data_IF_177146969650
#
_entry.id   IF_177146969650
#
_cell.length_a   1.000
_cell.length_b   1.000
_cell.length_c   1.000
_cell.angle_alpha   90.00
_cell.angle_beta   90.00
_cell.angle_gamma   90.00
#
_symmetry.space_group_name_H-M   'P 1'
#
loop_
_entity.id
_entity.type
_entity.pdbx_description
1 polymer ?
#
# COMPACT_ATOMS: atom_id res chain seq x y z
N UNK A 1 30.49 -14.47 26.47
CA UNK A 1 30.49 -15.52 25.81
C UNK A 1 29.70 -15.70 24.42
N UNK A 2 30.36 -16.11 23.70
CA UNK A 2 29.84 -16.44 21.89
C UNK A 2 29.39 -17.96 21.97
N UNK A 3 28.45 -17.90 21.83
CA UNK A 3 27.58 -19.69 22.03
C UNK A 3 27.51 -20.00 19.75
N UNK A 4 27.53 -21.11 19.70
CA UNK A 4 27.64 -21.71 18.28
C UNK A 4 26.12 -21.48 18.73
N UNK A 5 25.54 -20.95 16.71
CA UNK A 5 24.41 -20.89 16.35
C UNK A 5 23.19 -22.45 16.75
N UNK A 6 23.49 -23.32 16.61
CA UNK A 6 23.19 -24.60 17.30
C UNK A 6 22.64 -24.87 18.39
N UNK A 7 23.43 -23.87 19.83
CA UNK A 7 22.94 -23.48 20.91
C UNK A 7 22.03 -22.42 21.41
N UNK A 8 20.97 -22.00 19.95
CA UNK A 8 20.39 -21.69 20.17
C UNK A 8 19.00 -22.20 20.57
N UNK A 9 18.06 -21.68 21.50
CA UNK A 9 16.99 -22.32 21.47
C UNK A 9 15.87 -22.38 19.95
N UNK A 10 15.24 -23.61 19.62
CA UNK A 10 14.70 -23.20 18.47
C UNK A 10 13.22 -22.85 18.29
N UNK A 11 12.77 -23.08 19.57
CA UNK A 11 11.29 -22.60 19.91
C UNK A 11 10.92 -21.41 18.97
N UNK A 12 12.32 -19.94 19.37
CA UNK A 12 12.07 -18.99 18.76
C UNK A 12 12.41 -17.99 17.33
N UNK A 13 13.56 -18.85 17.18
CA UNK A 13 14.64 -18.49 16.10
C UNK A 13 15.21 -20.08 15.24
N UNK A 14 14.70 -19.95 13.83
CA UNK A 14 15.06 -21.01 13.37
C UNK A 14 16.47 -21.19 12.66
N UNK A 15 17.53 -22.56 13.28
CA UNK A 15 18.28 -21.92 13.03
C UNK A 15 19.04 -21.62 11.28
N UNK A 16 18.88 -22.00 10.83
CA UNK A 16 18.80 -21.54 9.01
C UNK A 16 18.93 -20.26 8.75
N UNK A 17 18.13 -19.90 9.50
CA UNK A 17 17.34 -18.10 8.78
C UNK A 17 19.10 -17.11 9.55
N UNK A 18 18.87 -17.81 11.01
CA UNK A 18 20.22 -17.23 11.91
C UNK A 18 21.60 -17.08 11.42
N UNK A 19 21.60 -18.42 10.68
CA UNK A 19 22.67 -18.41 10.06
C UNK A 19 23.64 -18.03 9.02
N UNK A 20 22.41 -17.50 8.28
CA UNK A 20 22.20 -16.82 6.94
C UNK A 20 22.46 -15.18 7.74
N UNK A 21 21.98 -14.74 8.80
CA UNK A 21 21.98 -13.74 9.24
C UNK A 21 23.61 -13.20 9.47
N UNK A 22 23.95 -14.20 10.04
CA UNK A 22 25.55 -14.15 11.07
C UNK A 22 26.67 -14.18 9.65
N UNK A 23 26.34 -15.01 8.28
CA UNK A 23 26.95 -15.07 7.18
C UNK A 23 27.18 -13.33 6.63
N UNK A 24 26.10 -13.26 6.70
CA UNK A 24 26.01 -11.74 5.84
C UNK A 24 26.82 -10.71 6.64
N UNK A 25 26.49 -10.73 8.04
CA UNK A 25 27.27 -9.67 9.10
C UNK A 25 28.86 -10.07 8.76
N UNK A 26 29.25 -11.49 8.71
CA UNK A 26 30.56 -11.73 8.76
C UNK A 26 31.33 -11.32 7.32
N UNK A 27 30.31 -11.41 6.34
CA UNK A 27 30.62 -10.95 4.86
C UNK A 27 31.05 -9.56 4.59
N UNK A 28 30.79 -8.84 5.78
CA UNK A 28 30.64 -7.01 5.67
C UNK A 28 31.94 -6.49 6.45
N UNK A 29 32.55 -5.47 5.76
CA UNK A 29 33.47 -4.80 5.89
C UNK A 29 32.87 -3.66 6.41
N UNK A 30 32.22 -3.51 7.98
CA UNK A 30 31.32 -2.21 8.51
C UNK A 30 30.31 -2.53 9.53
N UNK A 31 29.81 -1.64 10.18
CA UNK A 31 29.29 -1.53 11.06
C UNK A 31 27.58 -2.04 10.26
N UNK A 32 27.34 -2.61 11.22
CA UNK A 32 25.35 -3.05 10.73
C UNK A 32 24.47 -3.00 11.62
N UNK A 33 23.37 -2.35 10.74
CA UNK A 33 22.10 -2.33 11.52
C UNK A 33 21.09 -3.16 10.91
N UNK A 34 20.55 -3.18 12.14
CA UNK A 34 19.45 -4.56 12.01
C UNK A 34 17.79 -4.05 12.39
N UNK A 35 17.22 -4.67 11.69
CA UNK A 35 15.53 -4.11 11.66
C UNK A 35 14.41 -5.08 12.03
N UNK A 36 14.05 -4.80 13.74
CA UNK A 36 13.11 -5.39 14.16
C UNK A 36 13.98 -5.80 15.56
N UNK A 37 13.53 -5.22 16.65
CA UNK A 37 13.77 -5.96 18.00
C UNK A 37 13.40 -7.12 18.79
N UNK A 38 13.40 -8.03 17.68
CA UNK A 38 13.20 -9.75 17.83
C UNK A 38 14.20 -10.78 18.81
N UNK A 39 13.71 -11.93 18.66
CA UNK A 39 14.85 -12.97 19.45
C UNK A 39 15.99 -13.08 17.96
N UNK A 40 16.27 -13.01 16.97
CA UNK A 40 17.04 -13.11 15.77
C UNK A 40 18.36 -11.52 16.25
N UNK A 41 17.74 -10.88 16.14
CA UNK A 41 18.58 -9.36 16.46
C UNK A 41 19.35 -9.86 18.00
N UNK A 42 18.93 -10.27 18.87
CA UNK A 42 19.40 -10.39 20.31
C UNK A 42 20.49 -11.32 19.96
N UNK A 43 20.13 -12.76 18.89
CA UNK A 43 21.14 -13.11 19.09
C UNK A 43 22.15 -12.97 18.31
N UNK A 44 21.89 -12.01 17.23
CA UNK A 44 23.06 -11.69 16.18
C UNK A 44 23.87 -10.77 17.53
N UNK A 45 23.12 -9.85 17.69
CA UNK A 45 23.76 -9.10 19.22
C UNK A 45 24.90 -9.78 19.79
N UNK A 46 24.47 -10.89 20.28
CA UNK A 46 24.96 -11.98 21.67
C UNK A 46 26.37 -12.80 20.49
N UNK A 47 26.32 -12.89 18.94
CA UNK A 47 27.27 -13.48 18.41
C UNK A 47 28.24 -12.62 18.18
N UNK A 48 27.85 -11.36 17.64
CA UNK A 48 28.53 -10.24 16.73
C UNK A 48 28.17 -9.29 17.30
N UNK A 49 28.55 -8.94 18.99
CA UNK A 49 28.03 -7.38 19.66
C UNK A 49 29.17 -5.81 18.80
N UNK A 50 30.38 -6.46 18.26
CA UNK A 50 31.51 -5.92 17.52
C UNK A 50 30.60 -5.06 16.65
N UNK A 51 30.29 -5.73 16.22
CA UNK A 51 29.50 -5.39 14.37
C UNK A 51 28.46 -4.63 14.17
N UNK A 52 27.58 -5.29 15.44
CA UNK A 52 26.59 -4.12 15.58
C UNK A 52 26.24 -3.12 15.85
N UNK A 53 25.68 -1.64 14.99
CA UNK A 53 25.76 0.08 15.37
C UNK A 53 24.42 0.49 16.29
N UNK A 54 23.38 -0.67 15.33
CA UNK A 54 21.99 -0.22 16.57
C UNK A 54 21.08 -1.49 15.71
N UNK A 55 19.61 -1.47 16.59
CA UNK A 55 18.42 -1.59 16.30
C UNK A 55 17.76 -1.03 16.17
N UNK A 56 17.04 -0.93 14.87
CA UNK A 56 16.01 -0.10 14.59
C UNK A 56 14.87 -0.62 14.44
N UNK A 57 13.57 -0.02 15.38
CA UNK A 57 12.21 -0.62 15.54
C UNK A 57 11.43 0.32 16.35
N UNK A 58 10.35 0.68 15.43
CA UNK A 58 9.39 1.53 15.92
C UNK A 58 8.67 1.32 17.19
N UNK A 59 8.74 0.91 18.04
CA UNK A 59 7.77 0.59 18.78
C UNK A 59 8.07 1.08 20.33
N UNK A 60 7.16 1.86 20.59
CA UNK A 60 7.73 3.05 21.45
C UNK A 60 8.12 2.75 22.42
N UNK A 61 8.04 1.41 23.00
CA UNK A 61 8.76 0.91 24.38
C UNK A 61 9.88 0.56 24.50
N UNK A 62 10.39 0.56 23.02
CA UNK A 62 12.03 0.13 22.98
C UNK A 62 12.51 1.64 22.68
N UNK A 63 12.31 2.16 21.60
CA UNK A 63 13.10 3.42 20.59
C UNK A 63 12.88 4.80 21.79
N UNK A 64 11.94 4.84 22.62
CA UNK A 64 11.33 5.94 23.05
C UNK A 64 11.62 6.08 24.23
N UNK A 65 12.39 4.64 25.13
CA UNK A 65 13.60 5.12 26.62
C UNK A 65 14.36 4.56 26.59
N UNK A 66 15.74 4.85 25.77
CA UNK A 66 16.81 4.73 25.64
C UNK A 66 17.30 3.56 25.68
N UNK A 67 16.57 2.59 25.54
CA UNK A 67 16.53 1.09 25.54
C UNK A 67 17.99 0.52 24.59
N UNK A 68 18.53 -0.37 25.41
CA UNK A 68 20.22 -0.92 25.15
C UNK A 68 19.94 -2.44 25.23
N UNK A 69 20.47 -3.11 24.48
CA UNK A 69 20.99 -4.76 24.58
C UNK A 69 22.57 -5.17 24.55
N UNK A 70 23.24 -5.36 25.81
CA UNK A 70 24.08 -5.52 25.38
C UNK A 70 25.18 -4.11 24.75
N UNK A 71 24.48 -2.78 25.42
CA UNK A 71 25.27 -1.58 24.63
C UNK A 71 24.85 -1.24 23.67
N UNK A 72 24.32 -2.04 22.78
CA UNK A 72 23.48 -1.55 21.46
C UNK A 72 22.16 -1.19 21.55
N UNK A 73 22.32 0.79 21.24
CA UNK A 73 21.26 1.14 21.17
C UNK A 73 19.84 0.32 20.42
N UNK A 74 18.55 0.68 20.90
CA UNK A 74 17.19 0.35 20.03
C UNK A 74 16.83 1.65 19.79
N UNK A 75 16.52 1.82 19.28
CA UNK A 75 16.00 3.40 18.26
C UNK A 75 15.27 3.66 17.13
N UNK A 76 14.51 4.72 17.04
CA UNK A 76 13.61 4.63 15.39
C UNK A 76 14.36 5.59 14.40
N UNK A 77 13.89 5.93 13.66
CA UNK A 77 13.74 6.89 12.41
C UNK A 77 13.28 8.74 13.01
N UNK A 78 14.20 9.32 12.88
CA UNK A 78 15.21 9.76 12.27
C UNK A 78 16.49 9.38 12.98
N UNK A 79 17.13 8.50 13.93
CA UNK A 79 18.22 8.29 14.22
C UNK A 79 18.84 7.59 13.23
N UNK A 80 20.38 8.47 13.40
CA UNK A 80 21.67 7.81 12.53
C UNK A 80 22.43 7.67 12.79
N UNK A 81 23.23 6.55 12.69
CA UNK A 81 24.62 5.20 12.81
C UNK A 81 25.31 5.24 11.65
N UNK A 82 26.34 4.69 11.23
CA UNK A 82 26.82 4.29 10.27
C UNK A 82 26.22 3.07 10.22
N UNK A 83 26.09 2.62 8.92
CA UNK A 83 25.73 0.98 8.53
C UNK A 83 26.28 1.13 7.19
N UNK A 84 26.95 -0.14 7.07
CA UNK A 84 27.63 -0.84 5.84
C UNK A 84 26.51 -1.66 4.86
N UNK A 85 25.60 -2.58 6.36
CA UNK A 85 24.64 -3.33 6.15
C UNK A 85 23.58 -2.98 6.73
N UNK A 86 22.07 -3.41 6.11
CA UNK A 86 21.13 -3.64 6.93
C UNK A 86 20.46 -4.94 7.03
N UNK A 87 20.21 -5.85 8.11
CA UNK A 87 19.52 -6.47 8.40
C UNK A 87 18.19 -6.89 8.93
N UNK A 88 17.44 -7.29 8.01
CA UNK A 88 15.88 -7.83 8.78
C UNK A 88 15.73 -9.07 9.47
N UNK A 89 15.43 -8.46 10.82
CA UNK A 89 15.02 -9.78 11.79
C UNK A 89 14.53 -10.05 12.55
N UNK A 90 13.41 -9.24 11.71
CA UNK A 90 11.47 -9.82 12.18
C UNK A 90 10.99 -9.64 11.02
N UNK A 91 9.92 -10.72 10.94
CA UNK A 91 9.14 -11.10 9.93
C UNK A 91 7.89 -10.11 9.64
N UNK A 92 7.45 -9.86 10.74
CA UNK A 92 6.51 -8.32 11.07
C UNK A 92 7.20 -6.79 10.82
N UNK A 93 8.26 -6.53 10.52
CA UNK A 93 8.97 -5.37 10.36
C UNK A 93 9.74 -5.31 8.74
N UNK A 94 9.60 -6.63 7.84
CA UNK A 94 10.39 -7.04 6.74
C UNK A 94 8.78 -6.19 5.88
N UNK A 95 7.87 -6.10 6.15
CA UNK A 95 6.61 -5.47 5.50
C UNK A 95 6.74 -3.95 6.24
N UNK A 96 6.50 -3.70 7.41
CA UNK A 96 5.72 -2.24 7.76
C UNK A 96 7.19 -1.48 7.88
N UNK A 97 8.54 -1.54 7.90
CA UNK A 97 9.61 -1.04 8.62
C UNK A 97 11.07 -1.10 7.53
N UNK A 98 11.10 -1.95 7.09
CA UNK A 98 12.67 -2.68 6.83
C UNK A 98 12.69 -1.45 5.27
N UNK A 99 12.08 -1.65 4.82
CA UNK A 99 11.64 -0.56 3.38
C UNK A 99 12.41 0.76 4.03
N UNK A 100 11.11 1.43 4.97
CA UNK A 100 11.91 2.87 5.53
C UNK A 100 13.45 3.25 6.24
N UNK A 101 13.49 1.74 6.43
CA UNK A 101 15.09 1.76 7.16
C UNK A 101 16.34 2.06 5.93
N UNK A 102 15.68 1.34 5.23
CA UNK A 102 16.49 0.95 4.34
C UNK A 102 16.79 1.96 3.18
N UNK A 103 16.17 2.90 3.02
CA UNK A 103 15.24 4.24 2.05
C UNK A 103 16.06 5.26 2.79
N UNK A 104 15.93 5.24 4.45
CA UNK A 104 16.28 6.09 5.12
C UNK A 104 18.08 6.29 5.23
N UNK A 105 18.57 5.16 4.79
CA UNK A 105 20.66 5.42 4.86
C UNK A 105 20.69 5.04 3.62
N UNK A 106 19.76 5.84 2.49
CA UNK A 106 20.26 6.02 1.21
C UNK A 106 20.34 4.60 0.42
N UNK A 107 19.56 3.68 0.61
CA UNK A 107 19.26 2.55 -0.33
C UNK A 107 20.65 1.74 -0.27
N UNK A 108 21.31 1.44 1.00
CA UNK A 108 22.42 0.76 1.75
C UNK A 108 22.49 -0.56 1.62
N UNK A 109 23.24 -1.68 0.92
CA UNK A 109 23.43 -2.90 1.00
C UNK A 109 22.10 -3.70 2.78
N UNK A 110 21.64 -4.11 1.73
CA UNK A 110 20.38 -4.78 3.15
C UNK A 110 20.48 -6.39 2.59
N UNK A 111 19.97 -7.14 3.70
CA UNK A 111 19.43 -8.37 3.29
C UNK A 111 18.60 -9.25 4.20
N UNK A 112 17.66 -9.70 4.05
CA UNK A 112 17.15 -10.68 5.07
C UNK A 112 17.08 -12.21 4.34
N UNK A 113 16.80 -12.75 5.13
CA UNK A 113 16.69 -14.70 5.26
C UNK A 113 15.61 -15.18 4.23
N UNK A 114 15.77 -16.15 2.80
CA UNK A 114 15.00 -16.53 2.58
C UNK A 114 13.94 -17.36 3.78
N UNK A 115 13.83 -17.20 4.27
CA UNK A 115 13.02 -17.89 5.82
C UNK A 115 13.48 -17.22 6.78
N UNK A 116 12.25 -17.27 7.74
CA UNK A 116 12.26 -15.91 8.80
C UNK A 116 11.46 -16.23 10.31
N UNK A 117 11.94 -16.92 10.86
CA UNK A 117 10.58 -17.12 11.97
C UNK A 117 9.76 -18.97 11.32
N UNK A 118 10.21 -19.60 10.35
CA UNK A 118 9.93 -20.43 10.24
C UNK A 118 8.64 -20.47 8.42
N UNK A 119 8.87 -18.96 8.48
CA UNK A 119 7.80 -18.09 7.67
C UNK A 119 8.57 -17.76 6.53
N UNK A 120 8.42 -18.05 4.85
CA UNK A 120 8.93 -17.86 4.17
C UNK A 120 8.85 -16.25 3.78
N UNK A 121 9.76 -15.79 2.95
CA UNK A 121 9.93 -14.64 2.89
C UNK A 121 10.43 -14.02 1.58
N UNK A 122 10.51 -15.28 0.62
CA UNK A 122 11.01 -14.86 -0.75
C UNK A 122 9.46 -13.96 -1.67
N UNK A 123 8.69 -14.27 -1.36
CA UNK A 123 7.25 -13.49 -1.87
C UNK A 123 7.30 -12.02 -1.23
N UNK A 124 8.53 -11.82 -0.77
CA UNK A 124 8.02 -10.45 0.16
C UNK A 124 9.22 -9.12 -0.26
N UNK A 125 8.46 -8.56 -0.72
CA UNK A 125 9.28 -7.21 -1.77
C UNK A 125 9.29 -5.68 -1.13
N UNK A 126 10.43 -5.56 0.20
CA UNK A 126 9.51 -4.42 0.96
C UNK A 126 10.27 -3.69 0.26
N UNK A 127 11.51 -3.41 -1.02
CA UNK A 127 11.80 -2.20 -1.48
C UNK A 127 11.63 -1.72 -2.13
N UNK A 128 10.92 -2.48 -3.15
CA UNK A 128 9.93 -2.23 -4.74
C UNK A 128 8.38 -1.75 -3.83
N UNK A 129 8.02 -2.40 -2.39
CA UNK A 129 6.96 -1.30 -1.98
C UNK A 129 7.08 -0.33 -1.46
N UNK A 130 7.95 -0.37 -0.51
CA UNK A 130 8.57 1.22 -0.06
C UNK A 130 8.81 2.22 -1.14
N UNK A 131 9.72 1.61 -1.80
CA UNK A 131 10.15 2.79 -3.61
C UNK A 131 8.67 3.26 -3.84
N UNK A 132 7.63 1.86 -4.06
CA UNK A 132 6.06 2.94 -4.62
C UNK A 132 5.63 3.41 -3.95
N UNK A 133 5.35 3.38 -2.62
CA UNK A 133 4.84 4.03 -1.45
C UNK A 133 5.59 5.46 -1.16
N UNK A 134 6.84 5.34 -0.92
CA UNK A 134 7.69 6.85 -1.14
C UNK A 134 7.13 7.67 -2.19
N UNK A 135 6.96 7.08 -3.89
CA UNK A 135 6.53 7.85 -4.62
C UNK A 135 5.73 8.15 -5.37
N UNK A 136 4.66 7.36 -4.40
CA UNK A 136 3.23 7.56 -5.08
C UNK A 136 2.50 8.58 -3.31
N UNK A 137 2.96 8.32 -2.54
CA UNK A 137 2.72 9.01 -1.46
C UNK A 137 3.15 10.02 -0.40
N UNK A 138 4.94 10.21 -1.29
CA UNK A 138 5.05 12.00 -0.92
C UNK A 138 4.61 12.88 -1.62
N UNK A 139 4.81 13.91 -0.60
CA UNK A 139 4.06 15.11 -0.79
C UNK A 139 2.45 15.17 -0.74
N UNK A 140 1.91 14.34 0.29
CA UNK A 140 0.16 14.58 0.28
C UNK A 140 -0.08 16.10 0.67
N UNK A 141 0.61 16.95 1.08
CA UNK A 141 0.65 18.48 0.62
C UNK A 141 0.10 19.18 -0.91
N UNK A 142 0.80 18.52 -1.31
CA UNK A 142 0.28 18.87 -3.04
C UNK A 142 -0.93 17.57 -3.45
N UNK A 143 -1.51 16.77 -3.19
CA UNK A 143 -2.79 15.85 -3.26
C UNK A 143 -3.85 16.65 -2.80
N UNK A 144 -4.52 16.53 -4.13
CA UNK A 144 -6.20 17.21 -3.52
C UNK A 144 -6.62 16.62 -2.21
N UNK A 145 -7.79 16.78 -1.54
CA UNK A 145 -8.24 16.90 -0.31
C UNK A 145 -9.08 15.44 -0.89
N UNK A 146 -8.83 14.24 -0.14
CA UNK A 146 -9.28 13.32 0.29
C UNK A 146 -9.87 13.07 1.30
N UNK A 147 -11.08 12.06 1.42
CA UNK A 147 -11.64 11.29 3.00
C UNK A 147 -11.10 10.30 3.26
N UNK A 148 -10.15 9.24 2.67
CA UNK A 148 -9.65 8.61 2.78
C UNK A 148 -8.47 8.54 3.61
N UNK A 149 -8.44 8.22 4.48
CA UNK A 149 -6.98 7.89 5.42
C UNK A 149 -5.96 6.52 4.36
N UNK A 150 -4.79 7.06 5.27
CA UNK A 150 -3.56 7.11 4.39
C UNK A 150 -3.31 5.19 4.10
N UNK A 151 -3.84 4.29 5.02
CA UNK A 151 -3.96 2.72 4.83
C UNK A 151 -5.18 2.60 3.76
N UNK A 152 -6.27 3.17 3.80
CA UNK A 152 -7.02 2.95 2.76
C UNK A 152 -6.64 3.86 1.59
N UNK A 153 -5.70 4.33 1.26
CA UNK A 153 -5.19 4.85 -0.10
C UNK A 153 -4.21 3.90 0.05
N UNK A 154 -3.05 3.34 0.50
CA UNK A 154 -2.33 1.84 0.13
C UNK A 154 -3.22 0.84 -0.25
N UNK A 155 -3.88 0.48 0.06
CA UNK A 155 -5.25 -0.65 -0.13
C UNK A 155 -5.41 -0.18 -1.27
N UNK A 156 -6.13 0.93 -1.61
CA UNK A 156 -6.64 1.53 -3.20
C UNK A 156 -5.58 1.35 -4.37
N UNK A 157 -3.88 1.44 -4.10
CA UNK A 157 -3.01 1.40 -5.12
C UNK A 157 -2.61 -0.49 -5.37
N UNK A 158 -2.64 -0.78 -3.87
CA UNK A 158 -2.16 -1.81 -4.30
C UNK A 158 -3.43 -3.09 -5.00
N UNK A 159 -4.75 -2.52 -4.65
CA UNK A 159 -5.90 -3.19 -5.62
C UNK A 159 -5.41 -3.28 -6.69
N UNK A 160 -5.70 -1.78 -7.48
CA UNK A 160 -4.75 -0.95 -8.68
C UNK A 160 -3.86 -1.90 -9.32
N UNK A 161 -2.82 -2.22 -8.77
CA UNK A 161 -1.84 -2.93 -9.10
C UNK A 161 -2.51 -4.34 -9.08
N UNK A 162 -3.10 -5.01 -8.72
CA UNK A 162 -3.27 -6.51 -8.84
C UNK A 162 -4.48 -6.37 -10.60
N UNK A 163 -5.37 -5.72 -10.56
CA UNK A 163 -6.18 -5.29 -11.82
C UNK A 163 -5.19 -4.83 -13.03
N UNK A 164 -4.04 -3.60 -12.48
CA UNK A 164 -2.90 -3.63 -13.84
C UNK A 164 -2.29 -5.04 -14.45
N UNK A 165 -2.26 -5.87 -14.13
CA UNK A 165 -1.83 -7.54 -13.83
C UNK A 165 -2.71 -8.35 -15.07
N UNK A 166 -3.88 -7.75 -15.45
CA UNK A 166 -4.73 -8.55 -16.12
C UNK A 166 -4.87 -8.65 -17.59
N UNK A 167 -4.60 -7.35 -18.05
CA UNK A 167 -4.61 -6.37 -19.57
C UNK A 167 -3.57 -5.23 -19.56
N UNK A 168 -3.09 -4.93 -20.59
CA UNK A 168 -2.25 -3.63 -21.03
C UNK A 168 -3.62 -3.08 -21.27
N UNK A 169 -4.44 -3.04 -21.94
CA UNK A 169 -5.39 -2.75 -23.00
C UNK A 169 -6.86 -2.35 -22.25
N UNK A 170 -7.07 -2.77 -21.01
CA UNK A 170 -8.14 -2.40 -20.02
C UNK A 170 -8.11 -0.82 -19.09
N UNK A 171 -8.89 -0.46 -19.57
CA UNK A 171 -9.14 0.80 -18.58
C UNK A 171 -9.47 0.69 -17.25
N UNK A 172 -9.04 2.17 -16.40
CA UNK A 172 -9.17 1.93 -14.72
C UNK A 172 -10.53 2.73 -14.89
N UNK A 173 -11.17 2.90 -13.98
CA UNK A 173 -12.22 3.81 -13.57
C UNK A 173 -12.47 3.97 -12.06
N UNK A 174 -13.25 5.16 -11.63
CA UNK A 174 -13.26 5.83 -10.32
C UNK A 174 -14.74 6.53 -10.67
N UNK A 175 -15.73 5.78 -9.55
CA UNK A 175 -16.85 6.86 -9.38
C UNK A 175 -16.81 7.39 -7.73
N UNK A 176 -17.60 8.76 -8.36
CA UNK A 176 -17.29 9.55 -6.86
C UNK A 176 -16.27 10.42 -6.81
N UNK A 177 -15.74 11.15 -7.35
CA UNK A 177 -14.05 11.51 -7.15
C UNK A 177 -13.82 12.48 -6.47
N UNK A 178 -14.70 13.57 -5.86
CA UNK A 178 -15.01 14.98 -5.85
C UNK A 178 -14.17 15.89 -5.58
N UNK A 179 -12.86 16.31 -5.16
CA UNK A 179 -11.51 17.07 -5.39
C UNK A 179 -10.78 16.37 -6.19
N UNK A 180 -10.71 14.92 -6.12
CA UNK A 180 -9.69 14.10 -6.47
C UNK A 180 -8.38 13.58 -5.94
N UNK A 181 -8.68 13.76 -4.29
CA UNK A 181 -7.08 13.01 -3.42
C UNK A 181 -7.34 11.79 -3.84
N UNK A 182 -8.51 10.68 -3.89
CA UNK A 182 -8.10 9.26 -4.03
C UNK A 182 -7.41 8.91 -5.55
N UNK A 183 -8.01 10.11 -6.57
CA UNK A 183 -8.16 10.01 -8.39
C UNK A 183 -6.75 10.00 -8.17
N UNK A 184 -6.32 11.38 -7.88
CA UNK A 184 -4.49 11.19 -7.79
C UNK A 184 -3.16 10.87 -7.53
N UNK A 185 -3.93 9.93 -6.60
CA UNK A 185 -2.55 8.89 -5.92
C UNK A 185 -2.93 7.48 -7.02
N UNK A 186 -4.42 7.03 -7.73
CA UNK A 186 -4.49 6.38 -8.98
C UNK A 186 -3.81 6.75 -9.86
N UNK A 187 -3.37 8.01 -10.25
CA UNK A 187 -2.72 8.58 -11.55
C UNK A 187 -1.42 8.76 -11.24
N UNK A 188 -0.90 8.74 -10.07
CA UNK A 188 0.79 8.80 -9.60
C UNK A 188 0.86 7.44 -10.04
N UNK A 189 0.33 6.26 -9.23
CA UNK A 189 0.77 5.06 -9.45
C UNK A 189 0.80 4.50 -10.87
N UNK A 190 -0.33 4.87 -11.71
CA UNK A 190 -0.23 4.74 -13.40
C UNK A 190 1.15 5.26 -13.82
N UNK A 191 1.43 7.00 -13.53
CA UNK A 191 2.63 7.57 -13.92
C UNK A 191 4.06 6.64 -13.04
N UNK A 192 4.12 6.38 -12.24
CA UNK A 192 5.43 5.74 -11.38
C UNK A 192 5.18 4.11 -11.88
N UNK A 193 4.49 3.01 -12.95
CA UNK A 193 4.47 2.30 -13.06
C UNK A 193 4.19 2.03 -14.71
N UNK A 194 4.40 3.30 -15.26
CA UNK A 194 4.60 3.71 -16.41
C UNK A 194 3.67 3.25 -17.58
N UNK A 195 2.29 3.31 -16.86
CA UNK A 195 1.14 2.51 -17.75
C UNK A 195 0.68 3.69 -18.67
N UNK A 196 -0.36 3.24 -19.80
CA UNK A 196 -0.41 4.03 -20.61
C UNK A 196 -2.35 3.91 -20.74
N UNK A 197 -2.94 3.62 -19.91
CA UNK A 197 -4.32 3.19 -19.91
C UNK A 197 -4.89 4.10 -19.40
N UNK A 198 -6.41 4.77 -20.11
CA UNK A 198 -6.51 5.55 -19.88
C UNK A 198 -7.65 5.00 -18.72
N UNK A 199 -7.12 6.25 -17.62
CA UNK A 199 -8.01 6.74 -16.24
C UNK A 199 -9.48 7.15 -16.23
N UNK A 200 -10.60 6.80 -16.40
CA UNK A 200 -11.64 7.57 -16.41
C UNK A 200 -12.16 8.09 -14.83
N UNK A 201 -12.03 9.47 -14.39
CA UNK A 201 -12.31 9.91 -13.33
C UNK A 201 -14.17 10.58 -13.30
N UNK A 202 -14.76 9.82 -12.81
CA UNK A 202 -16.25 10.41 -13.13
C UNK A 202 -16.73 11.08 -11.68
N UNK A 203 -17.23 12.71 -11.69
CA UNK A 203 -18.46 12.88 -10.41
C UNK A 203 -18.98 14.38 -11.11
N UNK A 204 -19.67 14.70 -10.36
CA UNK A 204 -20.57 16.25 -10.84
C UNK A 204 -19.52 17.10 -10.92
N UNK A 205 -18.63 17.09 -9.51
CA UNK A 205 -17.67 18.53 -9.83
C UNK A 205 -18.26 19.67 -9.58
N UNK A 206 -18.28 21.04 -10.30
CA UNK A 206 -19.18 22.21 -10.07
C UNK A 206 -20.65 22.06 -10.32
N UNK A 207 -21.23 21.05 -11.09
CA UNK A 207 -22.25 20.65 -11.38
C UNK A 207 -23.56 20.61 -10.74
N UNK A 208 -22.90 20.12 -9.13
CA UNK A 208 -23.74 20.00 -7.99
C UNK A 208 -24.53 20.93 -7.40
N UNK A 209 -25.92 20.93 -8.15
CA UNK A 209 -26.13 22.44 -7.96
C UNK A 209 -27.38 22.27 -5.92
N UNK A 210 -26.96 21.27 -6.19
CA UNK A 210 -28.18 21.24 -4.47
C UNK A 210 -27.05 21.62 -3.32
N UNK A 211 -25.80 21.59 -3.05
CA UNK A 211 -25.33 22.03 -1.87
C UNK A 211 -24.15 23.09 -2.13
N UNK A 212 -24.40 24.42 -1.45
CA UNK A 212 -23.94 25.34 -1.66
C UNK A 212 -22.54 25.50 -1.32
N UNK A 213 -21.95 24.50 -0.52
CA UNK A 213 -20.94 24.66 0.09
C UNK A 213 -19.84 23.02 -0.13
N UNK A 214 -20.45 22.88 -1.78
CA UNK A 214 -19.52 22.19 -2.62
C UNK A 214 -18.07 23.00 -3.04
N UNK A 215 -17.14 22.91 -3.00
CA UNK A 215 -15.79 23.22 -2.75
C UNK A 215 -15.03 23.06 -4.14
N UNK A 216 -15.47 22.38 -4.98
CA UNK A 216 -14.82 21.99 -6.61
C UNK A 216 -14.56 22.76 -7.08
N UNK A 217 -13.34 22.71 -7.99
CA UNK A 217 -13.28 23.73 -8.92
C UNK A 217 -13.01 22.39 -10.21
N UNK A 218 -13.83 22.52 -11.50
CA UNK A 218 -13.76 21.13 -12.18
C UNK A 218 -12.39 21.71 -13.31
N UNK A 219 -11.65 22.76 -13.71
CA UNK A 219 -11.06 23.29 -14.14
C UNK A 219 -9.25 22.88 -13.04
N UNK A 220 -9.37 23.38 -11.97
CA UNK A 220 -8.32 23.21 -11.54
C UNK A 220 -8.00 21.83 -11.17
N UNK A 221 -8.94 20.65 -10.85
CA UNK A 221 -8.57 19.30 -10.60
C UNK A 221 -8.48 18.61 -12.13
N UNK A 222 -8.64 19.38 -13.44
CA UNK A 222 -8.12 19.27 -14.54
C UNK A 222 -7.08 19.30 -14.78
N UNK A 223 -6.32 20.56 -14.74
CA UNK A 223 -5.01 20.97 -14.32
C UNK A 223 -4.20 20.11 -13.55
N UNK A 224 -4.60 19.82 -12.22
CA UNK A 224 -3.72 18.72 -11.26
C UNK A 224 -3.71 17.25 -11.83
N UNK A 225 -4.93 17.26 -12.48
CA UNK A 225 -4.54 15.19 -12.54
C UNK A 225 -3.53 15.19 -13.94
N UNK A 226 -4.20 16.11 -14.87
CA UNK A 226 -3.16 16.05 -16.22
C UNK A 226 -1.81 16.84 -16.07
N UNK A 227 -1.00 17.31 -14.98
CA UNK A 227 0.43 17.53 -14.57
C UNK A 227 0.31 15.78 -14.09
N UNK A 228 -0.13 15.31 -13.31
CA UNK A 228 0.27 14.41 -12.67
C UNK A 228 -0.02 13.00 -14.04
N UNK A 229 -0.63 12.48 -14.39
CA UNK A 229 -0.64 11.32 -15.56
C UNK A 229 -1.65 11.81 -16.85
N UNK A 230 -1.01 11.85 -18.45
CA UNK A 230 -1.06 12.17 -19.37
C UNK A 230 -2.58 11.59 -20.02
N UNK A 231 -3.07 10.62 -19.48
CA UNK A 231 -4.20 9.87 -19.58
C UNK A 231 -5.35 9.74 -19.00
N UNK A 232 -5.96 11.06 -18.34
CA UNK A 232 -6.81 10.82 -17.73
C UNK A 232 -7.65 11.41 -18.45
N UNK A 233 -9.47 10.83 -18.48
CA UNK A 233 -10.36 11.55 -19.02
C UNK A 233 -11.23 11.70 -17.57
N UNK A 234 -11.58 12.85 -17.48
CA UNK A 234 -12.69 13.43 -16.75
C UNK A 234 -14.06 13.36 -17.26
N UNK A 235 -15.06 12.92 -16.47
CA UNK A 235 -16.51 12.56 -16.81
C UNK A 235 -17.17 13.46 -16.17
N UNK A 236 -17.51 14.57 -16.12
CA UNK A 236 -18.64 16.06 -15.61
C UNK A 236 -19.92 15.20 -15.96
N UNK A 237 -20.78 15.01 -14.65
CA UNK A 237 -22.15 14.33 -14.89
C UNK A 237 -22.11 13.64 -13.83
N UNK A 238 -23.86 13.12 -13.55
CA UNK A 238 -24.17 12.19 -12.86
C UNK A 238 -23.19 10.75 -13.14
N UNK A 239 -23.01 10.14 -12.54
CA UNK A 239 -22.16 8.37 -12.75
C UNK A 239 -23.50 7.50 -13.12
N UNK A 240 -24.71 7.72 -12.88
CA UNK A 240 -25.43 6.65 -13.34
C UNK A 240 -26.65 7.56 -14.64
N UNK A 241 -25.98 8.03 -15.73
CA UNK A 241 -26.40 8.92 -16.38
C UNK A 241 -25.98 8.05 -17.70
N UNK A 242 -26.94 7.57 -18.63
CA UNK A 242 -26.02 6.96 -19.45
C UNK A 242 -25.27 7.82 -20.58
N UNK A 243 -25.64 8.81 -21.07
CA UNK A 243 -24.97 9.78 -21.64
C UNK A 243 -23.04 9.28 -20.92
N UNK A 244 -22.89 9.81 -19.72
CA UNK A 244 -21.69 10.21 -18.68
C UNK A 244 -21.35 8.49 -19.00
N UNK A 245 -21.87 7.35 -18.87
CA UNK A 245 -21.36 5.93 -18.98
C UNK A 245 -20.90 5.78 -20.44
N UNK A 246 -21.85 6.42 -21.42
CA UNK A 246 -21.42 5.99 -22.70
C UNK A 246 -19.61 6.44 -23.06
N UNK A 247 -19.42 7.29 -21.77
CA UNK A 247 -18.39 7.59 -22.37
C UNK A 247 -16.59 6.65 -21.93
N UNK A 248 -16.50 5.88 -21.41
CA UNK A 248 -16.34 5.29 -20.78
C UNK A 248 -16.42 3.64 -21.48
N UNK A 249 -14.58 3.84 -22.24
CA UNK A 249 -14.70 3.16 -23.62
C UNK A 249 -13.65 1.62 -23.22
N UNK A 250 -14.42 0.31 -23.55
CA UNK A 250 -13.17 -0.83 -23.38
C UNK A 250 -13.27 -1.34 -21.84
N UNK A 251 -12.80 -2.26 -22.01
CA UNK A 251 -13.17 -3.49 -20.42
C UNK A 251 -12.48 -2.52 -19.56
N UNK A 252 -12.62 -2.70 -18.01
CA UNK A 252 -12.24 -2.29 -16.96
C UNK A 252 -11.12 -3.12 -16.35
N UNK A 253 -9.72 -3.22 -15.78
CA UNK A 253 -9.14 -3.86 -14.95
C UNK A 253 -9.14 -3.75 -13.73
N UNK A 254 -9.88 -2.21 -13.33
CA UNK A 254 -10.12 -1.88 -12.06
C UNK A 254 -11.45 -1.19 -11.90
N UNK A 255 -11.54 -0.90 -10.93
CA UNK A 255 -13.10 0.33 -10.77
C UNK A 255 -12.73 0.61 -8.92
N UNK A 256 -12.80 1.80 -8.55
CA UNK A 256 -13.63 2.33 -7.45
C UNK A 256 -14.80 3.40 -7.40
N UNK A 257 -15.70 2.34 -6.47
CA UNK A 257 -16.96 2.98 -6.49
C UNK A 257 -16.97 4.06 -5.23
N UNK A 258 -16.68 5.28 -4.73
CA UNK A 258 -16.75 6.30 -3.89
C UNK A 258 -17.84 6.41 -3.43
N UNK A 259 -18.88 6.02 -3.69
CA UNK A 259 -20.43 6.91 -3.96
C UNK A 259 -21.33 5.57 -3.19
N UNK A 260 -22.44 6.09 -2.09
CA UNK A 260 -23.29 5.08 -1.86
C UNK A 260 -23.92 4.60 -2.85
N UNK A 261 -25.10 4.11 -2.53
CA UNK A 261 -26.37 3.25 -3.43
C UNK A 261 -26.51 4.08 -4.88
N UNK A 262 -26.02 3.70 -5.59
CA UNK A 262 -25.92 4.26 -7.34
C UNK A 262 -26.17 2.88 -7.93
N UNK A 263 -27.42 1.80 -8.64
CA UNK A 263 -27.36 0.81 -8.98
C UNK A 263 -27.19 1.09 -10.39
N UNK A 264 -27.65 2.08 -11.16
CA UNK A 264 -27.46 1.97 -12.70
C UNK A 264 -25.51 2.00 -12.92
N UNK A 265 -24.86 3.08 -11.98
CA UNK A 265 -23.43 3.14 -12.40
C UNK A 265 -22.69 1.77 -11.62
N UNK A 266 -22.97 1.33 -10.89
CA UNK A 266 -22.57 -0.23 -10.09
C UNK A 266 -22.83 -0.80 -11.17
N UNK A 267 -23.78 -1.23 -11.77
CA UNK A 267 -24.38 -2.32 -12.38
C UNK A 267 -23.52 -2.01 -13.93
N UNK A 268 -23.47 -0.87 -14.44
CA UNK A 268 -21.87 -0.65 -15.98
C UNK A 268 -20.79 -0.55 -15.13
N UNK A 269 -20.19 -0.42 -14.12
CA UNK A 269 -18.89 -0.71 -13.35
C UNK A 269 -18.38 -2.50 -13.87
N UNK A 270 -19.90 -2.99 -13.22
CA UNK A 270 -19.71 -4.43 -13.05
C UNK A 270 -19.79 -5.39 -14.05
N UNK A 271 -20.57 -4.77 -15.08
CA UNK A 271 -20.37 -5.54 -16.87
C UNK A 271 -19.68 -5.22 -17.03
N UNK A 272 -18.28 -4.02 -17.02
CA UNK A 272 -17.19 -3.47 -18.16
C UNK A 272 -16.48 -4.30 -17.47
N UNK A 273 -15.85 -4.59 -15.83
CA UNK A 273 -14.77 -5.39 -15.60
C UNK A 273 -14.48 -6.42 -16.03
N UNK A 274 -13.40 -6.77 -16.10
CA UNK A 274 -12.50 -8.22 -16.81
C UNK A 274 -12.73 -9.10 -15.90
N UNK A 275 -13.03 -10.48 -15.91
CA UNK A 275 -12.98 -11.69 -14.88
C UNK A 275 -11.59 -11.14 -14.09
N UNK A 276 -12.00 -11.22 -12.80
CA UNK A 276 -10.43 -11.46 -11.70
C UNK A 276 -10.06 -9.67 -11.57
N UNK A 277 -10.90 -9.09 -12.11
CA UNK A 277 -10.97 -7.07 -11.42
C UNK A 277 -11.16 -6.98 -10.21
N UNK A 278 -10.13 -6.31 -9.44
CA UNK A 278 -10.53 -5.80 -8.34
C UNK A 278 -12.04 -4.71 -8.65
N UNK A 279 -13.05 -4.79 -7.74
CA UNK A 279 -13.74 -3.38 -7.46
C UNK A 279 -13.73 -3.41 -6.03
N UNK A 280 -13.35 -2.05 -5.71
CA UNK A 280 -13.21 -1.47 -4.82
C UNK A 280 -14.99 -0.36 -4.22
N UNK A 281 -15.60 -0.83 -3.09
CA UNK A 281 -16.92 -0.03 -2.89
C UNK A 281 -16.45 0.91 -1.74
N UNK A 282 -15.86 1.83 -2.14
CA UNK A 282 -15.57 2.83 -0.81
C UNK A 282 -16.78 2.80 0.54
N UNK A 283 -17.87 3.38 0.52
CA UNK A 283 -19.05 3.30 0.91
C UNK A 283 -19.49 2.05 1.68
N UNK A 284 -19.46 1.30 1.20
CA UNK A 284 -20.24 0.01 1.29
C UNK A 284 -21.06 -0.34 2.82
N UNK A 285 -20.18 -0.18 3.76
CA UNK A 285 -20.88 -0.03 5.14
C UNK A 285 -20.93 1.72 5.83
N UNK A 286 -21.28 2.54 4.69
CA UNK A 286 -21.72 3.75 5.20
C UNK A 286 -23.08 4.02 5.66
N UNK A 287 -23.28 4.97 6.66
CA UNK A 287 -24.85 4.81 6.90
C UNK A 287 -25.79 4.70 5.84
N UNK A 288 -25.61 6.14 5.14
CA UNK A 288 -26.43 6.41 4.02
C UNK A 288 -26.28 5.36 2.64
N UNK A 289 -25.44 3.65 3.07
CA UNK A 289 -25.53 3.02 1.76
C UNK A 289 -25.45 1.69 2.58
N UNK A 290 -27.29 1.37 1.79
CA UNK A 290 -27.61 0.28 2.68
C UNK A 290 -26.67 -1.22 2.53
N UNK A 291 -25.52 -1.99 2.83
CA UNK A 291 -24.47 -2.80 2.50
C UNK A 291 -25.46 -3.95 1.88
N UNK A 292 -27.23 -4.35 2.49
CA UNK A 292 -27.76 -5.60 1.63
C UNK A 292 -28.12 -5.33 0.67
N UNK A 293 -28.10 -3.91 -0.24
CA UNK A 293 -28.17 -3.75 -1.63
C UNK A 293 -27.49 -4.01 -2.70
N UNK A 294 -26.04 -4.14 -1.63
CA UNK A 294 -24.76 -4.10 -2.46
C UNK A 294 -24.52 -5.79 -2.77
N UNK A 295 -25.20 -6.20 -1.36
CA UNK A 295 -25.00 -7.49 -0.87
C UNK A 295 -26.25 -8.62 -2.29
N UNK A 296 -27.23 -8.01 -2.23
CA UNK A 296 -28.60 -8.62 -3.44
C UNK A 296 -27.72 -8.60 -4.64
N UNK A 297 -27.20 -7.62 -5.09
CA UNK A 297 -27.00 -7.59 -6.18
C UNK A 297 -25.92 -8.29 -6.73
N UNK A 298 -24.34 -8.48 -5.98
CA UNK A 298 -23.76 -9.59 -6.17
C UNK A 298 -23.84 -10.96 -6.07
N UNK A 299 -24.76 -11.38 -5.06
CA UNK A 299 -25.22 -12.64 -4.60
C UNK A 299 -26.09 -13.35 -6.19
N UNK A 300 -26.80 -12.12 -6.92
CA UNK A 300 -27.23 -12.36 -7.93
C UNK A 300 -26.48 -13.03 -9.04
N UNK A 301 -25.65 -12.14 -8.98
CA UNK A 301 -24.12 -12.64 -9.86
C UNK A 301 -23.34 -13.79 -9.62
N UNK A 302 -24.13 -14.23 -8.73
CA UNK A 302 -22.76 -15.63 -7.94
C UNK A 302 -21.82 -14.98 -7.70
N UNK A 303 -21.30 -13.97 -6.89
CA UNK A 303 -20.13 -13.40 -5.69
C UNK A 303 -20.45 -12.62 -4.77
N UNK A 304 -19.75 -12.22 -3.90
CA UNK A 304 -19.86 -11.54 -2.63
C UNK A 304 -19.46 -10.56 -2.26
N UNK A 305 -19.83 -9.75 -1.90
CA UNK A 305 -19.12 -8.33 -0.80
C UNK A 305 -18.29 -8.92 0.11
N UNK A 306 -16.97 -9.04 -0.18
CA UNK A 306 -15.84 -8.68 1.46
C UNK A 306 -16.18 -7.44 2.21
N UNK A 307 -16.06 -7.47 3.07
CA UNK A 307 -16.20 -6.04 4.28
C UNK A 307 -14.61 -6.41 4.78
N UNK A 308 -14.07 -5.38 4.22
CA UNK A 308 -12.49 -5.09 5.07
C UNK A 308 -13.02 -4.77 6.59
N UNK A 309 -11.78 -5.46 7.33
CA UNK A 309 -11.77 -5.67 8.90
C UNK A 309 -11.85 -3.61 9.33
N UNK A 310 -12.54 -3.67 10.17
CA UNK A 310 -12.61 -1.88 10.89
C UNK A 310 -12.80 -0.78 10.08
N UNK A 311 -13.22 -1.64 8.50
CA UNK A 311 -13.92 -0.12 7.73
C UNK A 311 -15.10 -0.31 7.19
N UNK A 312 -15.69 0.53 6.66
CA UNK A 312 -16.98 0.69 5.75
C UNK A 312 -16.82 0.15 4.28
N UNK A 313 -15.34 0.01 3.88
CA UNK A 313 -15.00 -0.37 2.46
C UNK A 313 -15.67 -2.11 2.48
N UNK A 314 -16.18 -2.22 1.02
CA UNK A 314 -16.17 -3.44 0.53
C UNK A 314 -15.14 -4.08 -0.46
N UNK A 315 -14.55 -5.10 -0.78
CA UNK A 315 -13.96 -5.75 -2.02
C UNK A 315 -15.06 -6.62 -2.60
N UNK A 316 -15.12 -6.71 -4.10
CA UNK A 316 -15.39 -7.50 -4.97
C UNK A 316 -14.11 -8.09 -6.22
N UNK A 317 -14.59 -8.95 -6.18
CA UNK A 317 -13.75 -9.64 -7.82
C UNK A 317 -14.76 -9.78 -8.57
N UNK A 318 -14.58 -10.07 -9.72
CA UNK A 318 -15.69 -9.89 -10.71
C UNK A 318 -14.81 -11.69 -10.84
N UNK A 319 -16.40 -12.35 -10.83
CA UNK A 319 -16.16 -13.29 -11.66
C UNK A 319 -16.18 -13.75 -13.30
#
# INVERSE_FOLDING_TARGET
MSYPVHATPTVFVDHEGLANLIRACDETSGPVVLVGFGEYAKHVINLRPDRIAAVYDPNPLYAGREMRFRGVPVVDIPHRVDAALILGCEYRHLYEYLGRVVRHFGWTRHYYPPRLAYKDTTEIKPYEQEALYHAVLRNEADAPVSMMNPEKIRFLVELLRTGLTLSPEASVLEMGSWQGGSSWFIARTLKYLGQTRTFYMMDLFETHMMDPTATMCTDEIAVRMNEVYDHVEMIVGLVDDPACLARVRGPLCFAHIDLGWQEPGLRFAWDTLLPGAPLLLDNYGHLAAPPWRFDDFFEARGTRVTRLPWSEQGLVFKR
#
